data_IF_617673195827
#
_entry.id   IF_617673195827
#
_cell.length_a   1.000
_cell.length_b   1.000
_cell.length_c   1.000
_cell.angle_alpha   90.00
_cell.angle_beta   90.00
_cell.angle_gamma   90.00
#
_symmetry.space_group_name_H-M   'P 1'
#
loop_
_entity.id
_entity.type
_entity.pdbx_description
1 polymer ?
#
# COMPACT_ATOMS: atom_id res chain seq x y z
N UNK A 1 -31.47 -48.54 27.60
CA UNK A 1 -31.09 -47.34 27.65
C UNK A 1 -29.42 -46.97 27.09
N UNK A 2 -29.73 -46.34 25.39
CA UNK A 2 -28.55 -47.10 24.23
C UNK A 2 -27.89 -45.24 25.22
N UNK A 3 -26.80 -45.43 25.54
CA UNK A 3 -25.60 -44.61 25.75
C UNK A 3 -25.16 -43.77 24.25
N UNK A 4 -25.53 -42.56 23.87
CA UNK A 4 -25.15 -42.07 23.11
C UNK A 4 -23.56 -42.29 22.86
N UNK A 5 -23.11 -42.19 21.47
CA UNK A 5 -21.28 -42.43 21.24
C UNK A 5 -20.70 -41.02 21.65
N UNK A 6 -19.29 -41.08 22.00
CA UNK A 6 -18.73 -39.98 22.92
C UNK A 6 -18.37 -39.34 21.79
N UNK A 7 -18.53 -38.00 21.82
CA UNK A 7 -18.50 -36.70 21.32
C UNK A 7 -17.20 -36.68 20.48
N UNK A 8 -16.47 -37.42 19.71
CA UNK A 8 -15.26 -36.75 19.68
C UNK A 8 -15.16 -34.84 19.74
N UNK A 9 -13.91 -34.61 20.33
CA UNK A 9 -13.32 -33.55 20.57
C UNK A 9 -13.55 -33.04 19.66
N UNK A 10 -13.86 -31.63 19.23
CA UNK A 10 -13.44 -31.22 17.99
C UNK A 10 -11.47 -30.72 18.01
N UNK A 11 -11.34 -30.89 16.74
CA UNK A 11 -9.87 -31.24 16.89
C UNK A 11 -8.98 -29.80 16.94
N UNK A 12 -7.49 -29.34 17.73
CA UNK A 12 -7.02 -28.27 18.12
C UNK A 12 -6.44 -27.97 16.75
N UNK A 13 -6.58 -26.77 16.45
CA UNK A 13 -5.91 -26.18 14.94
C UNK A 13 -4.25 -26.43 14.93
N UNK A 14 -4.19 -27.03 13.92
CA UNK A 14 -2.70 -27.92 13.37
C UNK A 14 -2.14 -26.35 12.85
N UNK A 15 -1.47 -25.68 13.67
CA UNK A 15 -0.67 -24.48 12.92
C UNK A 15 0.39 -24.99 11.98
N UNK A 16 1.35 -25.60 12.57
CA UNK A 16 2.36 -26.47 12.00
C UNK A 16 1.82 -26.28 10.26
N UNK A 17 0.74 -27.03 10.31
CA UNK A 17 -0.01 -27.20 8.75
C UNK A 17 -0.33 -26.22 8.09
N UNK A 18 -1.32 -25.10 9.06
CA UNK A 18 -1.22 -23.81 8.23
C UNK A 18 -0.53 -23.18 8.12
N UNK A 19 0.91 -22.99 8.64
CA UNK A 19 2.01 -22.15 8.45
C UNK A 19 2.84 -22.58 7.02
N UNK A 20 2.84 -23.94 7.28
CA UNK A 20 3.57 -25.13 5.79
C UNK A 20 2.76 -24.24 4.83
N UNK A 21 1.43 -24.42 4.82
CA UNK A 21 0.27 -23.78 3.66
C UNK A 21 0.34 -22.71 3.25
N UNK A 22 1.05 -21.50 4.22
CA UNK A 22 1.55 -19.87 4.01
C UNK A 22 2.42 -20.46 3.24
N UNK A 23 3.76 -21.00 3.65
CA UNK A 23 4.56 -20.76 2.85
C UNK A 23 5.04 -21.52 1.46
N UNK A 24 3.83 -22.45 1.17
CA UNK A 24 3.55 -22.72 -0.05
C UNK A 24 2.36 -21.76 -0.92
N UNK A 25 1.99 -21.47 -0.09
CA UNK A 25 1.19 -19.88 -1.29
C UNK A 25 2.39 -19.22 -1.72
N UNK A 26 3.10 -18.37 -0.30
CA UNK A 26 4.30 -17.75 -1.35
C UNK A 26 5.38 -18.33 -1.98
N UNK A 27 5.29 -19.82 -2.01
CA UNK A 27 6.23 -20.64 -3.05
C UNK A 27 5.91 -20.43 -4.40
N UNK A 28 4.38 -20.34 -4.62
CA UNK A 28 3.35 -20.30 -5.96
C UNK A 28 3.09 -18.94 -6.57
N UNK A 29 3.26 -17.92 -5.27
CA UNK A 29 2.72 -16.41 -5.25
C UNK A 29 3.52 -15.53 -4.57
N UNK A 30 4.63 -15.50 -4.79
CA UNK A 30 6.01 -14.61 -4.06
C UNK A 30 6.07 -13.33 -4.14
N UNK A 31 5.04 -12.50 -5.24
CA UNK A 31 4.52 -11.22 -5.26
C UNK A 31 3.87 -11.18 -3.51
N UNK A 32 3.09 -11.80 -3.31
CA UNK A 32 2.24 -11.88 -2.03
C UNK A 32 2.56 -11.87 -0.95
N UNK A 33 4.18 -12.22 -0.93
CA UNK A 33 4.41 -12.79 0.37
C UNK A 33 4.54 -11.87 1.63
N UNK A 34 4.92 -10.39 0.97
CA UNK A 34 4.78 -8.83 2.23
C UNK A 34 2.97 -9.23 3.12
N UNK A 35 1.89 -9.87 2.52
CA UNK A 35 0.53 -9.83 2.40
C UNK A 35 0.28 -10.73 3.12
N UNK A 36 0.81 -11.79 2.68
CA UNK A 36 0.74 -13.53 3.30
C UNK A 36 1.35 -13.56 4.97
N UNK A 37 2.74 -12.91 4.79
CA UNK A 37 3.01 -12.66 6.45
C UNK A 37 2.97 -11.47 7.21
N UNK A 38 1.85 -10.82 6.77
CA UNK A 38 1.12 -9.43 7.25
C UNK A 38 0.00 -10.43 8.69
N UNK A 39 -0.73 -11.29 7.80
CA UNK A 39 -1.64 -11.64 8.09
C UNK A 39 -1.32 -12.61 9.69
N UNK A 40 -2.51 -12.59 10.60
CA UNK A 40 -2.10 -12.91 11.84
C UNK A 40 -3.46 -14.21 11.96
N UNK A 41 -2.89 -15.52 11.80
CA UNK A 41 -3.89 -16.67 12.23
C UNK A 41 -4.26 -16.45 13.77
N UNK A 42 -5.57 -17.12 13.58
CA UNK A 42 -7.13 -16.90 14.36
C UNK A 42 -7.44 -18.27 15.18
N UNK A 43 -7.28 -19.23 15.92
CA UNK A 43 -8.48 -20.12 15.81
C UNK A 43 -9.39 -19.29 15.93
N UNK A 44 -10.58 -20.13 15.43
CA UNK A 44 -11.64 -20.04 15.68
C UNK A 44 -12.74 -21.33 14.79
N UNK A 45 -13.26 -21.12 16.19
CA UNK A 45 -14.50 -22.96 15.60
C UNK A 45 -15.47 -22.45 15.11
N UNK A 46 -16.25 -21.14 14.93
CA UNK A 46 -17.32 -20.54 14.36
C UNK A 46 -17.38 -20.21 12.90
N UNK A 47 -16.08 -19.73 12.86
CA UNK A 47 -15.81 -19.66 11.02
C UNK A 47 -16.17 -21.52 10.91
N UNK A 48 -16.63 -21.60 9.45
CA UNK A 48 -17.10 -22.90 8.84
C UNK A 48 -15.58 -23.11 8.02
N UNK A 49 -14.95 -22.20 7.59
CA UNK A 49 -13.67 -22.55 6.75
C UNK A 49 -12.41 -21.83 7.08
N UNK A 50 -12.20 -20.88 6.65
CA UNK A 50 -10.89 -19.54 6.83
C UNK A 50 -11.80 -18.50 6.19
N UNK A 51 -11.07 -17.22 7.22
CA UNK A 51 -11.80 -15.85 7.07
C UNK A 51 -11.10 -14.82 6.92
N UNK A 52 -11.28 -13.22 6.76
CA UNK A 52 -10.24 -12.67 7.19
C UNK A 52 -11.48 -11.52 7.92
N UNK A 53 -11.20 -10.75 8.45
CA UNK A 53 -11.87 -9.25 8.94
C UNK A 53 -10.80 -8.06 8.23
N UNK A 54 -11.61 -6.87 8.65
CA UNK A 54 -11.11 -5.99 8.01
C UNK A 54 -9.52 -5.53 8.83
N UNK A 55 -9.43 -5.82 9.54
CA UNK A 55 -8.29 -5.41 10.06
C UNK A 55 -7.36 -6.46 10.22
N UNK A 56 -7.26 -7.23 8.93
CA UNK A 56 -5.62 -8.31 8.50
C UNK A 56 -5.63 -9.24 9.52
N UNK A 57 -6.69 -10.11 9.96
CA UNK A 57 -6.67 -10.89 10.97
C UNK A 57 -7.93 -12.46 9.93
N UNK A 58 -6.66 -13.53 9.51
CA UNK A 58 -6.94 -14.52 9.22
C UNK A 58 -7.68 -15.92 10.38
N UNK A 59 -8.75 -16.03 10.32
CA UNK A 59 -9.78 -16.87 10.92
C UNK A 59 -9.41 -18.15 10.70
N UNK A 60 -9.12 -19.38 11.53
CA UNK A 60 -9.04 -20.67 10.79
C UNK A 60 -10.15 -21.51 11.76
N UNK A 61 -10.38 -22.47 10.75
CA UNK A 61 -11.21 -23.88 11.50
C UNK A 61 -10.70 -24.89 11.49
N UNK A 62 -10.37 -25.47 13.01
CA UNK A 62 -9.35 -26.37 13.27
C UNK A 62 -9.68 -27.65 12.58
N UNK A 63 -11.46 -27.96 11.80
CA UNK A 63 -12.00 -29.06 11.41
C UNK A 63 -11.71 -29.01 9.46
N UNK A 64 -11.17 -27.47 9.06
CA UNK A 64 -11.43 -27.28 7.96
C UNK A 64 -9.92 -27.59 7.77
N UNK A 65 -9.30 -26.98 8.71
CA UNK A 65 -7.86 -27.34 7.92
C UNK A 65 -7.07 -28.88 8.72
N UNK A 66 -7.91 -29.36 9.28
CA UNK A 66 -7.43 -31.11 9.87
C UNK A 66 -7.78 -31.88 8.15
N UNK A 67 -9.16 -31.15 7.51
CA UNK A 67 -10.23 -31.63 6.61
C UNK A 67 -9.03 -31.59 5.01
N UNK A 68 -8.52 -30.43 4.40
CA UNK A 68 -8.48 -30.16 3.67
C UNK A 68 -6.46 -29.95 3.43
N UNK A 69 -6.13 -30.56 1.88
CA UNK A 69 -5.06 -30.32 1.81
C UNK A 69 -3.76 -29.48 1.79
N UNK A 70 -2.82 -29.45 2.21
CA UNK A 70 -1.80 -28.21 2.81
C UNK A 70 -1.64 -27.24 0.85
N UNK A 71 -1.48 -28.01 -0.16
CA UNK A 71 -1.58 -27.47 -1.77
C UNK A 71 -3.35 -26.40 -1.77
N UNK A 72 -4.44 -27.06 -1.07
CA UNK A 72 -5.41 -26.41 -1.45
C UNK A 72 -6.10 -25.55 -0.22
N UNK A 73 -5.29 -25.51 0.48
CA UNK A 73 -4.90 -24.91 1.61
C UNK A 73 -3.89 -23.63 1.49
N UNK A 74 -2.79 -23.64 0.93
CA UNK A 74 -2.30 -22.75 0.43
C UNK A 74 -2.88 -21.76 -1.17
N UNK A 75 -4.03 -22.46 -1.87
CA UNK A 75 -5.15 -21.70 -2.34
C UNK A 75 -5.55 -20.88 -1.44
N UNK A 76 -6.33 -21.76 -0.55
CA UNK A 76 -7.14 -20.41 0.67
C UNK A 76 -6.40 -19.52 1.08
N UNK A 77 -5.20 -19.17 1.55
CA UNK A 77 -4.34 -18.31 1.73
C UNK A 77 -4.48 -17.42 0.90
N UNK A 78 -3.99 -17.55 -0.45
CA UNK A 78 -4.60 -17.09 -1.53
C UNK A 78 -5.21 -15.93 -2.03
N UNK A 79 -6.57 -16.64 -1.88
CA UNK A 79 -7.75 -16.14 -1.51
C UNK A 79 -8.02 -14.95 -0.51
N UNK A 80 -7.58 -15.43 0.64
CA UNK A 80 -8.32 -14.86 1.57
C UNK A 80 -7.60 -13.10 1.79
N UNK A 81 -6.15 -13.55 1.66
CA UNK A 81 -5.27 -11.87 1.59
C UNK A 81 -5.87 -11.09 -0.05
N UNK A 82 -6.20 -12.12 -0.73
CA UNK A 82 -6.53 -10.88 -2.24
C UNK A 82 -7.88 -10.57 -1.80
N UNK A 83 -8.84 -10.56 -0.87
CA UNK A 83 -9.54 -9.84 -0.73
C UNK A 83 -9.19 -8.03 0.37
N UNK A 84 -8.31 -8.70 1.08
CA UNK A 84 -7.56 -7.21 1.70
C UNK A 84 -7.01 -6.35 0.84
N UNK A 85 -6.44 -7.18 -0.07
CA UNK A 85 -5.21 -6.16 -0.91
C UNK A 85 -5.98 -5.51 -1.48
N UNK A 86 -7.06 -6.08 -2.19
CA UNK A 86 -8.36 -5.36 -2.93
C UNK A 86 -8.94 -4.85 -2.57
N UNK A 87 -9.54 -4.33 -1.53
CA UNK A 87 -9.68 -3.47 -0.56
C UNK A 87 -11.40 -3.75 -0.99
N UNK A 88 -11.91 -5.28 -0.85
CA UNK A 88 -13.29 -5.58 -1.05
C UNK A 88 -14.34 -5.18 -0.30
N UNK A 89 -14.12 -5.08 1.49
CA UNK A 89 -14.78 -4.42 2.20
C UNK A 89 -15.37 -3.17 2.28
N UNK A 90 -14.15 -2.30 1.67
CA UNK A 90 -14.21 -0.71 1.41
C UNK A 90 -14.68 -0.42 0.18
N UNK A 91 -14.83 -1.44 -0.71
CA UNK A 91 -15.37 -0.89 -1.62
C UNK A 91 -16.92 -1.59 -2.06
N UNK A 92 -16.95 -2.64 -1.44
CA UNK A 92 -18.36 -2.67 -0.97
C UNK A 92 -19.24 -1.68 0.00
N UNK A 93 -18.23 -1.54 0.84
CA UNK A 93 -18.84 -0.40 1.74
C UNK A 93 -19.50 1.09 0.71
N UNK A 94 -18.46 1.48 0.00
CA UNK A 94 -18.43 2.71 -1.09
C UNK A 94 -19.72 2.07 -2.12
N UNK A 95 -19.99 0.97 -2.55
CA UNK A 95 -21.10 0.76 -3.16
C UNK A 95 -22.31 0.45 -2.61
N UNK A 96 -22.34 0.26 -1.06
CA UNK A 96 -23.58 0.03 -0.29
C UNK A 96 -24.24 2.00 0.15
N UNK A 97 -23.26 2.63 0.52
CA UNK A 97 -23.33 3.91 0.62
C UNK A 97 -23.72 4.69 -0.78
N UNK A 98 -23.38 4.64 -1.71
CA UNK A 98 -24.05 5.39 -3.05
C UNK A 98 -25.26 5.08 -3.62
N UNK A 99 -25.95 3.11 -3.35
CA UNK A 99 -26.40 2.55 -3.65
C UNK A 99 -28.03 2.37 -2.79
N UNK A 100 -27.97 2.63 -1.74
CA UNK A 100 -28.77 2.84 -0.41
C UNK A 100 -29.10 1.35 -0.47
N UNK A 101 -27.97 0.56 0.01
CA UNK A 101 -28.50 -1.19 0.05
C UNK A 101 -27.43 -1.46 1.12
N UNK A 102 -28.60 -2.14 1.94
CA UNK A 102 -27.50 -2.95 3.13
C UNK A 102 -28.42 -3.99 3.49
N UNK A 103 -27.90 -4.90 4.56
CA UNK A 103 -27.88 -5.98 4.64
C UNK A 103 -27.71 -7.67 3.99
N UNK A 104 -27.95 -8.34 4.75
CA UNK A 104 -27.30 -9.98 4.88
C UNK A 104 -26.99 -10.28 3.38
N UNK A 105 -28.62 -9.82 2.84
CA UNK A 105 -28.28 -10.25 1.50
C UNK A 105 -27.11 -9.88 0.44
N UNK A 106 -27.54 -8.37 0.91
CA UNK A 106 -26.50 -7.68 -0.02
C UNK A 106 -24.91 -7.55 -0.07
N UNK A 107 -24.59 -8.09 1.67
CA UNK A 107 -23.70 -8.42 1.77
C UNK A 107 -22.82 -9.75 1.27
N UNK A 108 -23.80 -11.26 1.09
CA UNK A 108 -23.50 -12.38 0.46
C UNK A 108 -23.13 -11.84 -1.05
N UNK A 109 -24.17 -10.86 -1.66
CA UNK A 109 -23.83 -10.85 -2.83
C UNK A 109 -22.77 -9.81 -3.40
N UNK A 110 -22.10 -9.12 -2.55
CA UNK A 110 -20.76 -8.33 -2.38
C UNK A 110 -19.80 -9.93 -2.46
N UNK A 111 -19.95 -10.50 -0.93
CA UNK A 111 -18.65 -11.73 -1.06
C UNK A 111 -18.70 -12.60 -2.42
N UNK A 112 -19.99 -12.82 -3.19
CA UNK A 112 -19.83 -13.47 -4.48
C UNK A 112 -18.94 -12.95 -5.32
N UNK A 113 -19.58 -11.40 -5.50
CA UNK A 113 -18.89 -11.04 -6.61
C UNK A 113 -17.39 -10.86 -6.12
N UNK A 114 -16.91 -10.92 -5.08
CA UNK A 114 -15.58 -10.37 -4.71
C UNK A 114 -14.93 -11.65 -5.24
N UNK A 115 -15.11 -13.02 -4.85
CA UNK A 115 -15.28 -14.37 -4.89
C UNK A 115 -14.66 -14.26 -6.31
N UNK A 116 -15.80 -13.71 -7.53
CA UNK A 116 -15.53 -13.90 -8.76
C UNK A 116 -14.44 -12.94 -9.04
N UNK A 117 -14.46 -12.07 -8.48
CA UNK A 117 -12.65 -11.25 -9.10
C UNK A 117 -11.17 -11.70 -8.78
N UNK A 118 -11.44 -13.16 -7.61
CA UNK A 118 -10.14 -13.75 -7.19
C UNK A 118 -10.63 -14.55 -7.94
N UNK A 119 -11.20 -15.48 -7.76
CA UNK A 119 -11.21 -17.28 -8.14
C UNK A 119 -10.93 -17.09 -9.59
N UNK A 120 -10.65 -16.38 -10.34
CA UNK A 120 -10.52 -16.03 -11.50
C UNK A 120 -9.05 -16.13 -12.07
N UNK A 121 -8.28 -16.00 -10.77
CA UNK A 121 -6.83 -15.22 -11.02
C UNK A 121 -5.87 -16.32 -10.30
N UNK A 122 -6.73 -17.15 -8.97
CA UNK A 122 -5.53 -18.02 -7.45
C UNK A 122 -5.39 -18.90 -7.76
N UNK A 123 -6.46 -20.17 -9.31
CA UNK A 123 -5.54 -21.35 -9.01
C UNK A 123 -4.74 -21.34 -10.11
N UNK A 124 -3.70 -22.62 -10.65
CA UNK A 124 -3.15 -22.70 -11.41
C UNK A 124 -1.29 -22.38 -10.88
N UNK A 125 -0.56 -22.98 -11.56
CA UNK A 125 0.75 -22.58 -11.30
C UNK A 125 1.31 -23.18 -10.15
N UNK A 126 0.84 -24.30 -8.93
CA UNK A 126 1.37 -24.92 -7.92
C UNK A 126 -0.14 -24.59 -7.13
N UNK A 127 -1.23 -24.27 -7.15
CA UNK A 127 -1.82 -24.09 -6.44
C UNK A 127 -3.79 -25.12 -7.30
N UNK A 128 -4.11 -25.57 -6.52
CA UNK A 128 -5.02 -26.88 -7.12
C UNK A 128 -6.31 -26.05 -7.08
N UNK A 129 -7.06 -26.13 -7.75
CA UNK A 129 -8.72 -25.69 -7.77
C UNK A 129 -9.15 -26.29 -7.15
N UNK A 130 -10.32 -25.86 -5.83
CA UNK A 130 -11.22 -26.51 -5.60
C UNK A 130 -12.48 -26.92 -6.56
N UNK A 131 -13.34 -27.98 -6.17
CA UNK A 131 -14.26 -28.38 -7.11
C UNK A 131 -15.65 -27.31 -6.73
N UNK A 132 -15.51 -26.45 -5.44
CA UNK A 132 -16.54 -25.62 -5.22
C UNK A 132 -16.40 -24.28 -5.22
N UNK A 133 -15.17 -23.97 -6.00
CA UNK A 133 -14.62 -22.93 -6.29
C UNK A 133 -15.63 -21.83 -7.09
N UNK A 134 -15.94 -20.78 -6.53
CA UNK A 134 -17.11 -19.61 -7.13
C UNK A 134 -16.25 -19.15 -8.44
N UNK A 135 -16.43 -19.36 -10.09
CA UNK A 135 -15.95 -18.74 -10.78
C UNK A 135 -17.33 -18.49 -11.61
N UNK A 136 -17.07 -16.99 -12.15
CA UNK A 136 -17.74 -16.42 -13.17
C UNK A 136 -19.04 -16.71 -14.00
N UNK A 137 -18.23 -18.07 -14.64
CA UNK A 137 -18.65 -18.71 -15.52
C UNK A 137 -20.01 -19.12 -14.74
N UNK A 138 -19.95 -19.68 -13.38
CA UNK A 138 -21.18 -20.61 -12.96
C UNK A 138 -22.42 -19.44 -12.60
N UNK A 139 -22.07 -18.18 -12.67
CA UNK A 139 -23.35 -17.51 -12.98
C UNK A 139 -23.58 -16.98 -14.35
N UNK A 140 -23.30 -17.38 -15.48
CA UNK A 140 -22.77 -17.12 -16.54
C UNK A 140 -22.41 -15.75 -17.01
N UNK A 141 -21.74 -15.64 -16.48
CA UNK A 141 -20.41 -14.20 -16.34
C UNK A 141 -19.12 -14.78 -16.83
N UNK A 142 -18.47 -13.17 -17.97
CA UNK A 142 -17.60 -13.46 -18.26
C UNK A 142 -16.41 -12.96 -16.92
N UNK A 143 -15.35 -13.87 -17.24
CA UNK A 143 -14.37 -14.01 -16.20
C UNK A 143 -13.27 -12.77 -16.27
N UNK A 144 -13.18 -11.96 -15.56
CA UNK A 144 -12.18 -10.68 -15.64
C UNK A 144 -12.70 -8.95 -15.32
N UNK A 145 -13.89 -9.23 -14.43
CA UNK A 145 -14.38 -8.17 -14.06
C UNK A 145 -13.56 -7.72 -12.96
N UNK A 146 -14.28 -6.26 -12.13
CA UNK A 146 -14.50 -6.00 -10.80
C UNK A 146 -15.27 -6.59 -10.47
N UNK A 147 -15.28 -6.60 -9.07
CA UNK A 147 -16.22 -6.94 -7.80
C UNK A 147 -17.78 -6.01 -8.18
N UNK A 148 -17.57 -4.65 -8.23
CA UNK A 148 -18.48 -3.52 -9.19
C UNK A 148 -19.32 -3.94 -10.30
N UNK A 149 -18.44 -4.47 -10.98
CA UNK A 149 -19.23 -4.97 -12.27
C UNK A 149 -19.65 -5.69 -12.39
N UNK A 150 -19.14 -6.89 -11.34
CA UNK A 150 -20.20 -8.11 -10.80
C UNK A 150 -21.43 -8.02 -10.51
N UNK A 151 -21.63 -7.06 -9.45
CA UNK A 151 -22.78 -6.34 -8.85
C UNK A 151 -23.68 -5.67 -9.51
N UNK A 152 -23.07 -5.50 -11.13
CA UNK A 152 -24.12 -5.01 -11.62
C UNK A 152 -25.20 -6.03 -12.73
N UNK A 153 -24.26 -7.26 -12.63
CA UNK A 153 -24.82 -8.10 -13.65
C UNK A 153 -25.63 -9.36 -12.97
N UNK A 154 -25.69 -9.31 -11.81
CA UNK A 154 -26.20 -10.21 -11.11
C UNK A 154 -26.79 -10.38 -10.07
N UNK A 155 -28.35 -10.74 -9.45
CA UNK A 155 -28.87 -10.64 -8.08
C UNK A 155 -28.80 -12.21 -7.74
N UNK A 156 -28.88 -11.90 -5.84
CA UNK A 156 -29.86 -13.13 -5.35
C UNK A 156 -30.85 -13.93 -6.08
N UNK A 157 -30.49 -15.32 -6.77
CA UNK A 157 -31.72 -15.63 -6.75
C UNK A 157 -31.47 -17.39 -7.18
N UNK A 158 -32.19 -18.38 -8.59
CA UNK A 158 -32.03 -19.44 -8.27
C UNK A 158 -30.31 -19.99 -8.28
N UNK A 159 -29.49 -19.06 -9.20
CA UNK A 159 -28.35 -19.61 -9.54
C UNK A 159 -27.43 -19.06 -8.23
N UNK A 160 -27.92 -18.57 -7.74
CA UNK A 160 -27.06 -18.47 -6.01
C UNK A 160 -27.28 -19.27 -4.75
N UNK A 161 -28.37 -20.00 -4.85
CA UNK A 161 -28.93 -20.73 -3.64
C UNK A 161 -27.84 -21.37 -2.95
N UNK A 162 -26.85 -22.00 -4.05
CA UNK A 162 -26.42 -23.05 -3.67
C UNK A 162 -24.46 -22.56 -2.87
N UNK A 163 -24.82 -21.24 -3.20
CA UNK A 163 -23.15 -20.27 -2.18
C UNK A 163 -23.79 -19.38 -1.25
N UNK A 164 -24.53 -20.00 -0.17
CA UNK A 164 -25.34 -19.27 0.65
C UNK A 164 -23.89 -19.45 1.74
N UNK A 165 -23.42 -20.46 1.77
CA UNK A 165 -22.85 -21.21 2.69
C UNK A 165 -20.97 -19.93 2.21
N UNK A 166 -21.30 -19.25 1.72
CA UNK A 166 -20.15 -18.42 1.23
C UNK A 166 -19.97 -17.45 2.55
N UNK A 167 -18.62 -17.92 3.11
CA UNK A 167 -18.36 -16.42 4.26
C UNK A 167 -17.14 -16.22 4.39
N UNK A 168 -16.13 -15.85 3.60
CA UNK A 168 -15.20 -14.86 4.01
C UNK A 168 -14.54 -13.47 4.87
N UNK A 169 -15.91 -13.97 5.61
CA UNK A 169 -15.63 -12.62 6.79
C UNK A 169 -15.85 -11.85 6.08
N UNK A 170 -15.42 -10.60 7.48
CA UNK A 170 -15.82 -8.82 7.25
C UNK A 170 -15.03 -8.07 6.28
N UNK A 171 -13.70 -8.56 6.46
CA UNK A 171 -12.71 -8.39 4.99
C UNK A 171 -12.71 -8.64 4.00
N UNK A 172 -13.90 -9.16 3.36
CA UNK A 172 -14.66 -9.45 2.37
C UNK A 172 -15.75 -8.79 1.75
N UNK A 173 -16.84 -8.78 2.83
CA UNK A 173 -17.99 -7.87 2.72
C UNK A 173 -18.42 -6.80 3.22
N UNK A 174 -17.23 -6.51 4.50
CA UNK A 174 -18.06 -5.51 5.13
C UNK A 174 -18.87 -5.65 6.39
N UNK A 175 -19.21 -6.73 6.59
CA UNK A 175 -20.39 -7.57 7.64
C UNK A 175 -19.57 -7.87 8.85
N UNK A 176 -19.90 -7.30 10.09
CA UNK A 176 -19.16 -8.05 10.52
C UNK A 176 -19.57 -9.31 11.58
N UNK A 177 -19.01 -10.38 11.99
CA UNK A 177 -19.65 -11.44 12.47
C UNK A 177 -19.26 -12.06 14.15
N UNK A 178 -19.66 -13.18 14.41
CA UNK A 178 -19.50 -13.69 15.97
C UNK A 178 -17.89 -13.77 16.53
N UNK A 179 -17.08 -13.93 15.31
CA UNK A 179 -16.03 -14.57 15.19
C UNK A 179 -14.35 -13.06 15.31
N UNK A 180 -15.17 -12.29 14.37
CA UNK A 180 -14.61 -10.61 13.97
C UNK A 180 -14.16 -10.62 15.64
N UNK A 181 -12.83 -9.94 16.00
CA UNK A 181 -12.92 -9.44 17.33
C UNK A 181 -12.66 -8.01 17.66
N UNK A 182 -12.95 -7.60 16.12
CA UNK A 182 -13.15 -6.42 16.65
C UNK A 182 -11.74 -5.08 16.20
N UNK A 183 -11.89 -3.64 16.09
CA UNK A 183 -10.69 -2.84 16.11
C UNK A 183 -9.85 -2.82 17.16
N UNK A 184 -10.88 -3.37 18.63
CA UNK A 184 -9.53 -3.85 20.04
C UNK A 184 -8.91 -4.81 20.04
N UNK A 185 -9.65 -5.50 19.11
CA UNK A 185 -9.07 -6.99 19.32
C UNK A 185 -7.51 -7.18 19.17
N UNK A 186 -6.72 -8.54 19.87
CA UNK A 186 -5.29 -8.24 19.17
C UNK A 186 -5.39 -8.19 17.79
N UNK A 187 -3.34 -7.94 17.85
CA UNK A 187 -3.05 -8.14 16.30
C UNK A 187 -3.64 -8.02 15.42
N UNK A 188 -4.63 -6.43 15.75
CA UNK A 188 -5.19 -6.03 14.64
C UNK A 188 -4.50 -4.95 13.85
N UNK A 189 -4.26 -5.05 12.74
CA UNK A 189 -3.49 -3.72 11.89
C UNK A 189 -4.15 -2.52 12.21
N UNK A 190 -3.23 -1.34 12.16
CA UNK A 190 -4.01 -0.22 11.62
C UNK A 190 -4.18 0.35 10.42
N UNK A 191 -5.05 1.27 9.91
CA UNK A 191 -4.84 1.57 8.70
C UNK A 191 -3.93 1.94 8.18
N UNK A 192 -2.82 2.56 8.61
CA UNK A 192 -1.28 2.84 8.22
C UNK A 192 -0.72 1.68 7.96
N UNK A 193 -0.70 0.42 8.26
CA UNK A 193 0.02 -0.62 8.59
C UNK A 193 -0.35 -1.39 7.36
N UNK A 194 -1.86 -1.37 7.00
CA UNK A 194 -2.74 -2.16 6.17
C UNK A 194 -2.57 -1.45 4.48
N UNK A 195 -1.76 0.03 4.61
CA UNK A 195 -1.79 0.85 3.34
C UNK A 195 -0.01 0.71 3.11
N UNK A 196 0.68 -0.02 4.21
CA UNK A 196 1.89 -0.07 4.50
C UNK A 196 2.29 -1.39 3.45
N UNK A 197 1.25 -2.23 3.88
CA UNK A 197 1.51 -3.73 3.41
C UNK A 197 0.83 -3.93 1.96
N UNK A 198 -0.07 -2.82 1.14
CA UNK A 198 -0.89 -3.39 0.00
C UNK A 198 0.29 -2.28 -1.15
N UNK A 199 0.83 -0.90 -0.03
CA UNK A 199 2.17 -0.34 -1.12
C UNK A 199 3.13 -1.74 -1.18
N UNK A 200 4.00 -2.47 -0.30
CA UNK A 200 4.97 -2.83 -0.64
C UNK A 200 4.47 -3.72 -1.79
N UNK A 201 3.84 -4.31 -1.51
CA UNK A 201 2.72 -5.44 -2.18
C UNK A 201 3.24 -5.05 -4.07
N UNK A 202 2.07 -4.35 -3.91
CA UNK A 202 2.25 -3.21 -5.16
C UNK A 202 3.99 -2.59 -5.83
N UNK A 203 4.53 -2.16 -5.22
CA UNK A 203 6.19 -1.88 -5.57
C UNK A 203 6.71 -3.34 -5.39
N UNK A 204 6.38 -4.39 -4.86
CA UNK A 204 7.09 -5.57 -5.71
C UNK A 204 6.65 -5.93 -6.85
N UNK A 205 5.88 -5.74 -6.83
CA UNK A 205 4.72 -6.36 -8.35
C UNK A 205 5.58 -5.17 -9.28
N UNK A 206 5.65 -4.03 -9.33
CA UNK A 206 5.75 -3.02 -10.41
C UNK A 206 7.26 -3.36 -10.50
N UNK A 207 8.46 -3.60 -9.55
CA UNK A 207 9.61 -3.38 -9.54
C UNK A 207 10.32 -4.68 -10.05
N UNK A 208 9.66 -6.06 -10.01
CA UNK A 208 9.58 -7.40 -10.44
C UNK A 208 8.91 -7.93 -10.93
N UNK A 209 8.00 -7.93 -11.77
CA UNK A 209 6.94 -7.99 -12.16
C UNK A 209 7.11 -9.82 -11.83
N UNK A 210 8.30 -10.17 -12.64
CA UNK A 210 8.28 -12.01 -12.78
C UNK A 210 6.98 -12.31 -13.62
N UNK A 211 6.29 -13.08 -12.67
CA UNK A 211 5.17 -13.79 -13.31
C UNK A 211 4.03 -13.58 -12.87
N UNK A 212 3.94 -12.33 -12.00
CA UNK A 212 2.89 -11.63 -11.50
C UNK A 212 1.38 -11.66 -13.13
N UNK A 213 0.62 -12.21 -12.58
CA UNK A 213 -0.69 -12.25 -13.33
C UNK A 213 -0.76 -10.58 -13.86
N UNK A 214 -1.46 -10.40 -14.79
CA UNK A 214 -1.64 -8.88 -15.55
C UNK A 214 -2.75 -7.99 -14.73
N UNK A 215 -3.62 -9.14 -14.01
CA UNK A 215 -4.44 -8.24 -13.20
C UNK A 215 -3.95 -7.75 -11.85
N UNK A 216 -3.11 -8.41 -11.54
CA UNK A 216 -2.36 -7.78 -10.39
C UNK A 216 -1.24 -6.76 -10.95
N UNK A 217 -0.49 -6.38 -12.09
CA UNK A 217 0.12 -5.64 -12.45
C UNK A 217 -0.91 -4.27 -12.50
N UNK A 218 -1.98 -4.14 -13.10
CA UNK A 218 -3.12 -3.21 -13.07
C UNK A 218 -3.25 -2.89 -11.98
N UNK A 219 -3.69 -3.95 -10.87
CA UNK A 219 -4.32 -3.43 -9.07
C UNK A 219 -2.66 -2.64 -8.55
N UNK A 220 -1.66 -3.09 -9.24
CA UNK A 220 -0.51 -2.28 -8.74
C UNK A 220 -0.06 -0.79 -8.78
N UNK A 221 -0.66 -0.90 -10.51
CA UNK A 221 -0.62 0.40 -11.31
C UNK A 221 -1.69 1.50 -10.90
N UNK A 222 -3.44 0.98 -10.45
CA UNK A 222 -4.00 1.53 -10.23
C UNK A 222 -3.91 2.07 -7.87
N UNK A 223 -3.26 0.74 -7.25
CA UNK A 223 -2.71 1.35 -6.43
C UNK A 223 -1.42 2.57 -6.12
N UNK A 224 -0.61 2.58 -7.29
CA UNK A 224 -0.35 3.57 -7.57
C UNK A 224 -1.06 4.93 -8.72
N UNK A 225 -1.25 6.14 -7.89
CA UNK A 225 -1.44 7.11 -8.67
C UNK A 225 -0.41 7.56 -9.19
N UNK A 226 -0.02 7.61 -11.11
CA UNK A 226 0.85 8.21 -11.46
C UNK A 226 1.93 9.64 -10.84
N UNK A 227 2.92 8.93 -10.21
CA UNK A 227 3.53 9.65 -9.56
C UNK A 227 3.91 11.05 -10.43
N UNK A 228 4.33 12.09 -9.79
CA UNK A 228 4.35 13.39 -10.48
C UNK A 228 5.99 12.90 -10.90
N UNK A 229 6.20 13.82 -12.25
CA UNK A 229 7.25 13.70 -13.33
C UNK A 229 8.71 14.37 -12.47
N UNK A 230 9.20 13.69 -11.24
CA UNK A 230 9.83 14.13 -10.34
C UNK A 230 10.82 14.42 -11.47
N UNK A 231 11.35 13.99 -12.56
CA UNK A 231 12.82 13.76 -13.23
C UNK A 231 12.52 15.47 -13.80
N UNK A 232 11.40 15.80 -14.36
CA UNK A 232 10.96 17.13 -14.71
C UNK A 232 11.18 18.37 -13.55
N UNK A 233 10.55 18.17 -12.36
CA UNK A 233 10.43 18.85 -11.07
C UNK A 233 11.97 19.03 -11.06
N UNK A 234 12.72 18.15 -10.80
CA UNK A 234 13.54 18.45 -10.07
C UNK A 234 14.97 18.72 -10.89
N UNK A 235 14.25 18.87 -12.41
CA UNK A 235 15.59 19.12 -13.59
C UNK A 235 16.12 20.08 -13.62
N UNK A 236 15.94 21.20 -12.83
CA UNK A 236 16.78 22.80 -12.41
C UNK A 236 17.75 22.40 -12.08
N UNK A 237 17.58 21.37 -10.97
CA UNK A 237 18.47 20.80 -9.79
C UNK A 237 19.47 19.63 -10.03
N UNK A 238 18.94 18.55 -10.95
CA UNK A 238 19.60 17.84 -11.57
C UNK A 238 20.75 18.17 -12.86
N UNK A 239 20.20 19.93 -13.94
CA UNK A 239 21.14 20.34 -13.97
C UNK A 239 22.00 20.97 -13.87
N UNK A 240 21.96 21.65 -12.14
CA UNK A 240 23.12 22.10 -11.46
C UNK A 240 23.84 21.28 -10.97
N UNK A 241 22.90 19.79 -10.74
CA UNK A 241 24.60 19.14 -10.36
C UNK A 241 25.11 17.97 -11.37
N UNK A 242 24.67 19.08 -12.95
CA UNK A 242 25.61 18.35 -14.03
C UNK A 242 26.58 19.56 -14.56
N UNK A 243 26.24 20.93 -14.25
CA UNK A 243 27.02 22.16 -14.39
C UNK A 243 27.96 21.86 -13.27
N UNK A 244 27.69 21.26 -12.55
CA UNK A 244 29.05 21.75 -11.21
C UNK A 244 30.25 21.29 -11.87
N UNK A 245 30.80 22.43 -12.31
CA UNK A 245 32.54 22.45 -12.36
C UNK A 245 32.87 22.63 -11.15
N UNK A 246 34.43 21.99 -11.35
CA UNK A 246 34.78 21.81 -9.68
C UNK A 246 34.97 22.99 -9.05
N UNK A 247 34.00 23.72 -8.22
CA UNK A 247 34.68 24.37 -6.98
C UNK A 247 35.28 23.73 -5.67
N UNK A 248 36.69 23.14 -6.25
CA UNK A 248 37.82 23.39 -5.29
C UNK A 248 38.09 22.27 -4.22
N UNK A 249 36.72 20.89 -4.46
CA UNK A 249 36.82 19.92 -3.66
C UNK A 249 36.98 18.44 -4.47
N UNK A 250 37.53 18.85 -5.76
CA UNK A 250 37.98 17.54 -6.92
C UNK A 250 38.94 16.63 -6.06
N UNK A 251 39.70 16.05 -4.94
CA UNK A 251 40.04 15.19 -4.14
C UNK A 251 38.86 13.39 -4.32
N UNK A 252 39.12 13.02 -5.63
CA UNK A 252 38.23 11.03 -5.72
C UNK A 252 39.32 10.67 -5.45
N UNK A 253 39.60 9.84 -4.37
CA UNK A 253 40.35 8.94 -3.88
C UNK A 253 40.05 7.70 -4.45
N UNK A 254 38.35 7.36 -5.46
CA UNK A 254 37.56 6.51 -5.73
C UNK A 254 38.48 5.65 -6.78
N UNK A 255 38.33 4.61 -7.05
CA UNK A 255 39.15 3.86 -8.62
C UNK A 255 38.71 4.36 -10.02
N UNK A 256 39.74 4.87 -10.40
CA UNK A 256 38.83 5.11 -12.15
C UNK A 256 38.68 4.24 -12.45
N UNK A 257 37.64 4.29 -13.83
CA UNK A 257 37.12 3.40 -14.40
C UNK A 257 37.99 2.36 -14.86
N UNK A 258 37.57 1.34 -15.12
CA UNK A 258 38.65 0.25 -16.03
C UNK A 258 38.61 0.29 -17.49
N UNK A 259 38.02 1.61 -17.58
CA UNK A 259 37.89 1.84 -19.37
C UNK A 259 39.29 2.43 -19.64
N UNK A 260 39.50 3.28 -18.35
CA UNK A 260 40.75 4.06 -18.97
C UNK A 260 42.26 3.31 -18.28
N UNK A 261 42.26 1.91 -18.36
CA UNK A 261 43.13 0.75 -18.56
C UNK A 261 43.58 0.49 -19.59
N UNK A 262 42.77 1.10 -20.77
CA UNK A 262 43.62 1.20 -22.51
C UNK A 262 44.04 2.57 -22.41
N UNK A 263 44.84 3.49 -22.15
CA UNK A 263 45.54 4.28 -21.28
C UNK A 263 46.33 4.06 -20.32
N UNK A 264 47.59 3.53 -20.32
CA UNK A 264 48.33 3.23 -19.34
C UNK A 264 48.99 5.21 -18.83
N UNK A 265 49.06 4.91 -17.75
CA UNK A 265 49.86 6.41 -16.97
C UNK A 265 49.36 7.49 -17.68
N UNK A 266 47.98 7.64 -17.85
CA UNK A 266 46.68 8.95 -17.81
C UNK A 266 45.78 8.66 -17.28
N UNK A 267 45.54 9.87 -16.44
CA UNK A 267 43.80 9.91 -15.94
C UNK A 267 43.27 10.68 -16.74
N UNK A 268 42.21 9.80 -17.31
CA UNK A 268 41.16 10.55 -18.22
C UNK A 268 40.60 11.07 -17.47
N UNK A 269 40.18 12.55 -17.62
CA UNK A 269 38.69 12.81 -16.74
C UNK A 269 37.89 12.42 -16.89
N UNK A 270 37.06 11.96 -16.09
CA UNK A 270 35.74 11.71 -16.35
C UNK A 270 34.91 12.23 -15.95
N UNK A 271 33.37 12.71 -16.59
CA UNK A 271 32.65 13.86 -15.52
C UNK A 271 31.99 12.65 -14.52
N UNK A 272 32.23 13.49 -13.41
CA UNK A 272 31.18 12.39 -12.02
C UNK A 272 30.07 13.60 -12.08
N UNK A 273 29.22 12.39 -12.33
CA UNK A 273 27.67 13.24 -12.22
C UNK A 273 27.49 13.10 -10.85
N UNK A 274 27.37 14.27 -9.98
CA UNK A 274 27.01 14.28 -8.02
C UNK A 274 25.44 14.25 -8.49
N UNK A 275 24.28 13.23 -8.13
CA UNK A 275 23.06 13.52 -8.13
C UNK A 275 22.96 14.46 -7.32
N UNK A 276 21.39 15.39 -7.14
CA UNK A 276 21.21 16.36 -5.90
C UNK A 276 20.60 15.52 -4.82
N UNK A 277 20.72 15.98 -3.62
CA UNK A 277 20.44 15.33 -2.28
C UNK A 277 18.84 16.25 -2.00
N UNK A 278 17.83 15.34 -1.88
CA UNK A 278 16.93 15.84 -1.94
C UNK A 278 16.18 14.94 -0.06
N UNK A 279 15.87 16.06 0.34
CA UNK A 279 14.87 16.40 1.62
C UNK A 279 13.64 16.44 1.05
N UNK A 280 12.88 15.14 1.73
CA UNK A 280 11.18 15.14 1.63
C UNK A 280 11.02 15.21 3.11
N UNK A 281 9.89 16.21 3.48
CA UNK A 281 9.11 16.54 4.80
C UNK A 281 7.66 16.15 4.19
N UNK A 282 7.24 14.96 4.77
CA UNK A 282 5.96 14.87 4.75
C UNK A 282 5.26 15.13 6.02
N UNK A 283 3.95 15.72 5.57
CA UNK A 283 2.82 16.42 6.63
C UNK A 283 1.98 14.45 7.35
N UNK A 284 2.32 14.68 8.88
CA UNK A 284 1.61 13.66 8.96
C UNK A 284 0.64 13.97 10.36
N UNK A 285 0.30 15.31 10.01
CA UNK A 285 -1.19 15.90 11.06
C UNK A 285 -2.18 15.37 10.58
N UNK A 286 -2.87 15.49 11.60
CA UNK A 286 -4.62 14.61 11.70
C UNK A 286 -5.29 15.35 10.59
N UNK A 287 -4.89 15.91 9.67
CA UNK A 287 -5.86 16.51 8.56
C UNK A 287 -5.62 15.66 7.61
N UNK A 288 -4.27 14.78 7.64
CA UNK A 288 -3.92 13.87 6.15
C UNK A 288 -4.19 12.65 6.18
N UNK A 289 -4.83 12.31 5.63
CA UNK A 289 -5.59 11.17 5.55
C UNK A 289 -4.67 10.10 5.00
N UNK A 290 -4.81 8.61 5.64
CA UNK A 290 -3.98 7.68 5.14
C UNK A 290 -3.76 7.17 3.75
N UNK A 291 -4.94 7.29 2.99
CA UNK A 291 -4.51 7.51 1.05
C UNK A 291 -3.51 8.35 0.74
N UNK A 292 -3.70 9.87 1.47
CA UNK A 292 -2.70 10.76 1.02
C UNK A 292 -1.46 10.74 1.80
N UNK A 293 -1.12 9.84 2.80
CA UNK A 293 0.47 9.22 3.30
C UNK A 293 0.84 7.96 2.45
N UNK A 294 -0.32 7.11 1.80
CA UNK A 294 0.35 5.97 0.92
C UNK A 294 0.87 6.93 -0.59
N UNK A 295 0.47 7.80 -1.01
CA UNK A 295 0.23 8.61 -2.31
C UNK A 295 1.89 9.39 -1.96
N UNK A 296 2.08 10.19 -0.46
CA UNK A 296 3.39 10.82 0.15
C UNK A 296 4.54 9.51 -0.30
N UNK A 297 4.39 8.46 -0.21
CA UNK A 297 5.40 7.27 -0.37
C UNK A 297 5.33 7.07 -1.75
N UNK A 298 4.58 7.18 -2.50
CA UNK A 298 4.91 6.59 -3.95
C UNK A 298 5.79 7.85 -4.51
N UNK A 299 5.82 8.80 -4.09
CA UNK A 299 6.02 9.92 -4.58
C UNK A 299 7.60 10.11 -3.83
N UNK A 300 7.65 9.79 -2.55
CA UNK A 300 9.39 9.50 -2.05
C UNK A 300 10.25 8.59 -2.86
N UNK A 301 9.41 7.12 -3.36
CA UNK A 301 9.98 6.44 -4.04
C UNK A 301 9.97 6.81 -5.46
N UNK A 302 9.01 7.46 -5.98
CA UNK A 302 9.20 8.19 -7.29
C UNK A 302 10.66 9.32 -7.69
N UNK A 303 10.68 9.78 -6.36
CA UNK A 303 11.93 10.96 -6.61
C UNK A 303 13.40 10.27 -5.87
N UNK A 304 13.65 8.76 -5.48
CA UNK A 304 14.47 8.13 -4.78
C UNK A 304 14.90 7.64 -6.59
N UNK A 305 13.98 7.03 -7.19
CA UNK A 305 14.39 6.65 -8.71
C UNK A 305 14.42 8.09 -10.08
N UNK A 306 14.38 9.27 -9.84
CA UNK A 306 14.27 10.46 -10.10
C UNK A 306 15.97 10.63 -9.86
N UNK A 307 16.46 10.56 -9.01
CA UNK A 307 18.43 10.68 -8.65
C UNK A 307 18.84 9.57 -8.82
N UNK A 308 18.50 8.59 -9.77
CA UNK A 308 19.35 7.57 -9.95
C UNK A 308 18.84 6.45 -9.57
N UNK A 309 18.26 6.30 -8.57
CA UNK A 309 18.07 5.11 -7.64
C UNK A 309 18.78 4.96 -6.55
N UNK A 310 19.60 6.03 -6.48
CA UNK A 310 20.36 5.94 -4.67
C UNK A 310 19.70 6.24 -3.48
N UNK A 311 18.93 5.47 -2.95
CA UNK A 311 18.19 5.91 -1.58
C UNK A 311 18.95 6.53 -0.62
N UNK A 312 20.61 6.65 -0.52
CA UNK A 312 21.14 7.38 0.69
C UNK A 312 21.64 9.01 0.14
N UNK A 313 20.93 9.53 -1.27
CA UNK A 313 20.54 10.36 -1.34
C UNK A 313 19.28 11.42 -1.14
N UNK A 314 18.59 10.60 -0.94
CA UNK A 314 16.89 11.07 0.06
C UNK A 314 16.80 10.94 1.12
N UNK A 315 16.46 11.63 2.27
CA UNK A 315 16.18 11.65 3.75
C UNK A 315 14.97 11.97 3.44
N UNK A 316 14.00 11.15 4.37
CA UNK A 316 12.33 11.60 4.76
C UNK A 316 12.30 12.35 6.29
N UNK A 317 11.59 12.82 6.78
CA UNK A 317 11.27 14.06 7.60
C UNK A 317 9.42 14.16 7.91
N UNK A 318 8.81 13.02 8.64
CA UNK A 318 7.60 12.81 9.08
C UNK A 318 7.25 14.50 9.88
N UNK A 319 6.32 15.08 9.71
CA UNK A 319 6.39 16.40 10.58
C UNK A 319 4.78 16.79 10.95
N UNK A 320 4.56 16.76 11.89
CA UNK A 320 2.89 16.68 12.26
C UNK A 320 3.28 18.41 13.27
N UNK A 321 2.94 18.57 14.65
CA UNK A 321 3.44 20.13 15.32
C UNK A 321 4.52 19.98 16.14
N UNK A 322 5.62 18.54 15.76
CA UNK A 322 6.53 18.80 16.26
C UNK A 322 7.14 17.62 14.78
N UNK A 323 8.66 18.13 14.54
CA UNK A 323 9.55 17.13 13.47
C UNK A 323 9.84 16.06 14.30
N UNK A 324 9.48 14.93 13.60
CA UNK A 324 9.78 13.34 14.15
C UNK A 324 11.66 13.53 13.24
N UNK A 325 11.57 12.09 13.79
CA UNK A 325 13.45 11.51 13.53
C UNK A 325 13.52 11.74 12.08
N UNK A 326 14.41 12.06 11.83
CA UNK A 326 15.04 12.18 10.24
C UNK A 326 14.99 10.97 9.43
N UNK A 327 14.40 10.09 8.74
CA UNK A 327 14.82 8.57 8.56
C UNK A 327 15.53 9.10 7.10
N UNK A 328 17.28 8.40 6.86
CA UNK A 328 17.35 8.37 5.60
C UNK A 328 17.04 6.68 4.75
N UNK A 329 16.88 7.01 3.66
CA UNK A 329 16.31 5.84 2.77
C UNK A 329 16.93 4.56 3.11
N UNK A 330 18.38 4.59 3.57
CA UNK A 330 19.68 3.77 3.66
C UNK A 330 18.67 2.17 4.17
N UNK A 331 18.18 2.19 4.98
CA UNK A 331 17.49 1.30 5.90
C UNK A 331 16.52 0.63 5.28
N UNK A 332 16.34 -0.58 5.78
CA UNK A 332 15.21 -1.60 4.87
C UNK A 332 13.94 -1.32 6.05
N UNK A 333 13.89 -1.09 7.02
CA UNK A 333 12.99 -0.94 8.21
C UNK A 333 12.21 0.59 7.56
N UNK A 334 10.76 -0.03 7.70
CA UNK A 334 9.89 1.01 6.81
C UNK A 334 9.93 2.51 7.65
N UNK A 335 9.50 3.66 6.93
CA UNK A 335 9.21 4.58 7.62
C UNK A 335 7.56 5.02 8.11
N UNK A 336 8.46 5.02 10.02
CA UNK A 336 7.37 4.96 10.55
C UNK A 336 6.51 6.35 10.47
N UNK A 337 5.58 6.60 9.85
CA UNK A 337 4.38 8.02 9.99
C UNK A 337 4.14 7.71 10.92
N UNK A 338 4.58 8.16 12.16
CA UNK A 338 3.93 8.65 13.00
C UNK A 338 3.37 9.98 13.45
N UNK A 339 2.15 10.15 13.53
CA UNK A 339 1.32 11.86 13.55
C UNK A 339 -0.02 11.74 13.75
N UNK A 340 -0.34 12.93 14.15
CA UNK A 340 -2.07 12.99 14.43
C UNK A 340 -2.00 14.53 15.40
N UNK A 341 -1.28 15.00 15.08
CA UNK A 341 -1.27 16.51 16.35
C UNK A 341 -1.86 17.41 15.24
N UNK A 342 -1.56 19.02 15.77
CA UNK A 342 -1.54 20.27 14.82
C UNK A 342 -0.71 20.28 13.49
N UNK A 343 -0.86 21.08 12.80
CA UNK A 343 0.02 20.90 11.90
C UNK A 343 1.09 22.36 11.18
N UNK A 344 2.32 22.47 12.22
CA UNK A 344 3.90 23.43 11.87
C UNK A 344 4.82 22.62 11.13
N UNK A 345 4.87 22.95 9.65
CA UNK A 345 5.41 22.31 9.00
C UNK A 345 7.17 23.20 9.05
N UNK A 346 6.95 24.50 9.24
CA UNK A 346 7.87 25.34 9.21
C UNK A 346 9.55 24.19 10.14
N UNK A 347 9.04 23.51 10.94
CA UNK A 347 9.73 22.85 12.12
C UNK A 347 10.38 21.34 11.20
N UNK A 348 9.63 20.97 10.40
CA UNK A 348 9.87 19.84 9.35
C UNK A 348 10.80 20.48 8.50
N UNK A 349 10.59 21.57 7.92
CA UNK A 349 11.62 22.12 7.20
C UNK A 349 13.02 22.80 7.84
N UNK A 350 12.61 23.14 8.62
CA UNK A 350 14.08 23.72 9.61
C UNK A 350 14.93 22.43 10.36
N UNK A 351 14.44 21.14 10.21
CA UNK A 351 14.77 19.90 10.51
C UNK A 351 15.79 19.90 9.60
N UNK A 352 14.64 19.55 7.91
CA UNK A 352 15.14 18.89 6.94
C UNK A 352 17.15 19.89 6.49
N UNK A 353 16.26 21.46 6.71
CA UNK A 353 17.76 22.09 6.35
C UNK A 353 18.94 22.08 7.53
N UNK A 354 18.29 21.37 8.29
CA UNK A 354 19.51 21.50 9.65
C UNK A 354 20.58 20.07 9.20
N UNK A 355 19.90 19.32 8.51
CA UNK A 355 20.91 17.90 8.18
C UNK A 355 21.78 18.46 7.23
N UNK A 356 22.83 17.39 7.65
CA UNK A 356 24.02 17.16 7.65
C UNK A 356 24.85 15.99 6.47
N UNK A 357 25.00 16.32 5.47
CA UNK A 357 24.80 17.28 4.48
C UNK A 357 23.61 17.59 4.39
N UNK A 358 23.93 18.62 3.85
CA UNK A 358 22.40 19.66 3.33
C UNK A 358 21.85 19.37 1.92
N UNK A 359 20.38 19.56 2.00
CA UNK A 359 19.99 18.93 1.05
C UNK A 359 20.03 20.13 -0.45
N UNK A 360 20.18 20.04 -1.21
CA UNK A 360 20.44 20.80 -2.79
C UNK A 360 19.01 21.12 -2.89
N UNK A 361 17.69 19.78 -2.74
CA UNK A 361 16.34 20.08 -3.53
C UNK A 361 15.74 19.78 -1.71
N UNK A 362 14.64 20.32 -1.53
CA UNK A 362 13.48 20.26 -0.42
C UNK A 362 11.82 19.87 -1.31
N UNK A 363 11.47 18.91 -0.24
CA UNK A 363 10.50 18.12 -1.32
C UNK A 363 9.52 18.40 -0.10
N UNK A 364 8.17 19.25 -0.04
CA UNK A 364 6.84 19.14 1.27
C UNK A 364 6.05 18.41 0.40
N UNK A 365 5.33 17.34 1.57
CA UNK A 365 4.22 16.51 0.86
C UNK A 365 2.99 16.74 2.06
N UNK A 366 2.10 17.39 1.62
CA UNK A 366 1.16 18.02 2.62
C UNK A 366 -0.12 18.95 2.16
N UNK A 367 -1.41 18.64 2.89
CA UNK A 367 -2.89 19.01 2.61
C UNK A 367 -2.65 20.32 1.96
N UNK A 368 -1.82 21.15 2.30
CA UNK A 368 -1.41 22.46 2.53
C UNK A 368 -2.08 23.25 3.63
N UNK A 369 -2.72 22.74 4.92
CA UNK A 369 -2.49 23.53 6.38
C UNK A 369 -1.99 23.66 7.05
N UNK A 370 -0.76 24.21 6.61
CA UNK A 370 0.25 24.49 7.85
C UNK A 370 0.24 25.92 7.55
N UNK A 371 1.22 26.58 8.89
CA UNK A 371 2.32 27.60 8.51
C UNK A 371 3.55 27.28 7.64
N UNK A 372 3.56 28.43 6.73
CA UNK A 372 4.90 28.38 5.80
C UNK A 372 5.92 29.00 6.65
N UNK A 373 7.09 28.62 5.93
CA UNK A 373 8.40 29.47 6.35
C UNK A 373 8.20 30.86 5.98
N UNK A 374 8.80 31.81 6.49
CA UNK A 374 8.29 32.87 5.92
C UNK A 374 9.26 33.70 5.31
N UNK A 375 10.64 32.91 5.39
CA UNK A 375 11.75 33.22 4.32
C UNK A 375 11.76 31.96 3.07
N UNK A 376 12.20 32.13 2.23
CA UNK A 376 12.48 31.65 1.18
C UNK A 376 13.63 30.35 1.61
N UNK A 377 13.68 28.89 1.42
CA UNK A 377 14.60 28.22 1.94
C UNK A 377 16.04 28.12 0.84
N UNK A 378 17.06 28.21 1.55
CA UNK A 378 18.14 28.75 0.66
C UNK A 378 18.41 27.17 -0.60
N UNK A 379 17.46 25.88 -0.64
CA UNK A 379 17.68 25.35 -1.37
C UNK A 379 16.31 25.40 -2.49
N UNK A 380 16.17 24.79 -3.22
CA UNK A 380 15.19 24.59 -4.48
C UNK A 380 14.06 23.78 -3.54
N UNK A 381 12.55 24.81 -3.53
CA UNK A 381 11.56 24.20 -3.16
C UNK A 381 10.53 23.28 -4.01
N UNK A 382 10.31 22.01 -3.59
CA UNK A 382 9.07 22.20 -4.73
C UNK A 382 7.59 21.16 -3.04
N UNK A 383 6.60 21.70 -3.77
CA UNK A 383 5.77 21.42 -2.71
C UNK A 383 4.48 20.43 -3.43
N UNK A 384 4.22 19.06 -2.98
CA UNK A 384 3.16 18.03 -3.89
C UNK A 384 2.28 18.79 -2.45
N UNK A 385 0.93 19.23 -2.96
CA UNK A 385 -0.28 19.66 -2.42
C UNK A 385 -1.21 18.24 -2.83
N UNK A 386 -2.02 17.95 -1.65
CA UNK A 386 -2.63 16.58 -1.76
C UNK A 386 -4.42 17.23 -2.55
N UNK A 387 -4.87 17.38 -3.14
CA UNK A 387 -6.16 17.50 -3.39
C UNK A 387 -7.02 17.72 -2.56
N UNK A 388 -7.87 18.68 -3.13
CA UNK A 388 -8.93 19.21 -1.47
C UNK A 388 -10.01 19.55 -2.35
N UNK A 389 -11.17 19.13 -2.41
CA UNK A 389 -12.34 19.42 -2.97
C UNK A 389 -12.17 21.24 -2.83
N UNK A 390 -12.51 21.87 -3.01
CA UNK A 390 -12.78 23.40 -2.55
C UNK A 390 -14.33 23.15 -1.74
N UNK A 391 -13.59 23.27 -0.88
CA UNK A 391 -14.47 23.10 0.66
C UNK A 391 -15.22 24.48 1.07
N UNK A 392 -16.38 24.40 0.71
CA UNK A 392 -17.61 25.60 1.44
C UNK A 392 -16.58 25.60 2.59
N UNK A 393 -16.18 26.62 3.38
CA UNK A 393 -16.28 27.44 4.71
C UNK A 393 -16.21 26.32 5.77
N UNK A 394 -14.94 26.17 6.31
CA UNK A 394 -15.14 25.67 8.27
C UNK A 394 -16.33 25.74 8.68
N UNK A 395 -17.40 24.98 9.17
CA UNK A 395 -18.88 25.53 10.15
C UNK A 395 -18.46 26.16 11.20
N UNK A 396 -16.92 26.22 11.50
CA UNK A 396 -16.85 27.36 12.90
C UNK A 396 -15.94 27.86 12.67
N UNK A 397 -15.51 28.52 11.53
CA UNK A 397 -14.68 29.94 11.25
C UNK A 397 -15.04 29.97 9.94
N UNK A 398 -16.09 30.61 9.54
CA UNK A 398 -15.84 31.17 8.11
C UNK A 398 -15.18 32.10 7.53
N UNK A 399 -14.00 32.63 7.95
CA UNK A 399 -13.18 33.91 7.74
C UNK A 399 -12.27 32.67 7.38
N UNK A 400 -11.85 31.49 8.19
CA UNK A 400 -10.18 30.64 8.02
C UNK A 400 -10.11 30.62 6.41
N UNK A 401 -9.38 30.71 5.87
CA UNK A 401 -8.60 30.93 4.40
C UNK A 401 -6.91 30.08 4.98
N UNK A 402 -7.11 28.47 4.27
CA UNK A 402 -5.89 28.17 4.47
C UNK A 402 -4.89 29.27 3.47
N UNK A 403 -3.50 29.27 4.13
CA UNK A 403 -2.59 29.86 4.24
C UNK A 403 -2.23 29.53 2.87
N UNK A 404 -1.80 30.31 1.45
CA UNK A 404 -1.77 29.60 -0.14
C UNK A 404 -0.22 29.05 0.10
N UNK A 405 0.31 28.39 -1.11
CA UNK A 405 1.92 27.51 -0.52
C UNK A 405 2.52 29.20 -1.11
N UNK A 406 3.38 29.52 -0.42
CA UNK A 406 4.11 31.00 -1.49
C UNK A 406 4.59 30.80 -2.57
N UNK A 407 4.83 31.68 -3.03
CA UNK A 407 5.22 32.20 -4.90
C UNK A 407 6.88 31.92 -4.62
N UNK A 408 7.08 31.51 -4.32
CA UNK A 408 8.87 31.31 -4.22
C UNK A 408 8.95 29.50 -4.92
N UNK A 409 8.24 28.66 -3.87
CA UNK A 409 8.03 27.10 -4.09
C UNK A 409 7.00 26.89 -5.45
N UNK A 410 7.83 26.15 -5.79
CA UNK A 410 6.86 25.34 -7.07
C UNK A 410 5.95 24.19 -6.95
N UNK A 411 4.73 24.67 -7.28
CA UNK A 411 3.68 24.17 -6.37
C UNK A 411 3.14 22.57 -7.30
N UNK A 412 2.68 21.50 -7.06
CA UNK A 412 2.02 20.64 -7.56
C UNK A 412 1.33 19.82 -7.49
N UNK A 413 0.27 19.49 -8.06
CA UNK A 413 -1.01 18.35 -6.90
C UNK A 413 -0.32 17.16 -7.21
N UNK A 414 -0.63 16.15 -6.30
CA UNK A 414 -0.46 15.22 -6.18
C UNK A 414 -1.61 14.16 -6.41
N UNK A 415 -1.37 13.09 -7.46
CA UNK A 415 -2.50 12.60 -7.41
C UNK A 415 -3.43 12.87 -8.89
N UNK A 416 -3.50 14.23 -9.73
CA UNK A 416 -3.81 13.95 -10.62
C UNK A 416 -2.89 14.37 -11.81
N UNK A 417 -2.63 13.65 -12.93
CA UNK A 417 -2.34 14.54 -14.39
C UNK A 417 -1.82 15.25 -14.23
N UNK A 418 -0.87 15.58 -14.67
CA UNK A 418 -0.42 16.70 -15.65
C UNK A 418 -0.43 16.39 -17.09
N UNK A 419 -1.51 17.52 -17.72
CA UNK A 419 -1.80 17.15 -18.92
C UNK A 419 -0.60 17.56 -19.36
#
# INVERSE_FOLDING_TARGET
MTTPPPRTAAPALDLDKLLAARLTAVRARPYLATALFALHPVESRSVPTMAVDRYWRCYASPAFVAATSLEELAGVWVHEVSHLLRDHHGRGDRVARARGIDGPGERLRMNIAADCEINDDVYGDGLPQPEDVVLPGALGLESGLLMEDYLSRFRLGAHTRTMVWLNCGSGADGLEREWDLGPDGAHALTDQERDAVRFRVAQGIAGRPGRTPKRWRRWAEEVFHPPQPWRELLGAALRSAVSASGSGDDYSYGRPSRRSAGVPGAVLPSLRRTPPRVSVVVDTSGSVSDAELGSALLEVTAISRAVGGRRDLVSVVPCDAAPHEVHRLCRAEGIPLVGGGGTDLRAGVTRALGARPRPDVLVVLTDGQTRWPSSRPPCRTVVGLFPRPPRRTREEDPEYRPDTPPEWARVVTVGEPQG
#
